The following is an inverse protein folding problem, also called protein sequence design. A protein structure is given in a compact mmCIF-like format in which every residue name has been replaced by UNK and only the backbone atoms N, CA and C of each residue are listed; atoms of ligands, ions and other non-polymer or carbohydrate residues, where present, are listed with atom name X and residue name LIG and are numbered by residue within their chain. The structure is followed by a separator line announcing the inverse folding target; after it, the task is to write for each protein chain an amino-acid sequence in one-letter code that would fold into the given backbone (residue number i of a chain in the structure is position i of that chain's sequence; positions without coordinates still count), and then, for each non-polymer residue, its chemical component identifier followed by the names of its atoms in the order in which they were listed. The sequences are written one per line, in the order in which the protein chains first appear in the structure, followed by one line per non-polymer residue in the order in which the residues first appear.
data_IF_928270405195
#
_entry.id   IF_928270405195
#
_cell.length_a   1.000
_cell.length_b   1.000
_cell.length_c   1.000
_cell.angle_alpha   90.00
_cell.angle_beta   90.00
_cell.angle_gamma   90.00
#
_symmetry.space_group_name_H-M   'P 1'
#
loop_
_entity.id
_entity.type
_entity.pdbx_description
1 polymer ?
#
# COMPACT_ATOMS: atom_id res chain seq x y z
N UNK A 1 -24.54 -38.89 47.32
CA UNK A 1 -25.55 -38.77 46.58
C UNK A 1 -24.24 -37.57 45.68
N UNK A 2 -23.99 -38.10 44.02
CA UNK A 2 -22.67 -37.28 43.85
C UNK A 2 -23.33 -37.08 42.40
N UNK A 3 -23.74 -35.48 42.33
CA UNK A 3 -24.40 -35.11 40.89
C UNK A 3 -23.06 -35.03 39.57
N UNK A 4 -23.23 -35.68 38.73
CA UNK A 4 -22.48 -35.59 37.66
C UNK A 4 -22.83 -34.45 36.79
N UNK A 5 -21.99 -33.14 36.62
CA UNK A 5 -22.19 -32.38 35.50
C UNK A 5 -22.07 -32.91 34.34
N UNK A 6 -22.54 -32.87 32.93
CA UNK A 6 -22.16 -33.65 31.57
C UNK A 6 -22.18 -32.32 31.03
N UNK A 7 -20.30 -31.75 31.15
CA UNK A 7 -20.36 -31.20 29.47
C UNK A 7 -20.64 -31.85 28.32
N UNK A 8 -21.45 -31.19 27.73
CA UNK A 8 -21.35 -30.86 26.21
C UNK A 8 -20.22 -30.41 25.32
N UNK A 9 -19.88 -30.65 24.77
CA UNK A 9 -18.71 -30.63 23.93
C UNK A 9 -19.43 -30.20 22.43
N UNK A 10 -18.92 -28.83 22.31
CA UNK A 10 -19.82 -28.48 20.81
C UNK A 10 -18.90 -27.81 20.04
N UNK A 11 -18.94 -28.63 19.00
CA UNK A 11 -17.88 -28.60 17.73
C UNK A 11 -17.17 -27.01 17.44
N UNK A 12 -15.87 -27.16 17.28
CA UNK A 12 -15.22 -26.04 16.50
C UNK A 12 -15.35 -26.11 15.13
N UNK A 13 -16.24 -25.20 14.80
CA UNK A 13 -15.89 -24.81 13.38
C UNK A 13 -14.77 -24.20 13.09
N UNK A 14 -13.76 -24.70 11.98
CA UNK A 14 -12.41 -23.64 11.72
C UNK A 14 -12.94 -23.03 10.77
N UNK A 15 -13.12 -21.80 10.88
CA UNK A 15 -13.49 -20.80 10.01
C UNK A 15 -11.54 -20.44 9.44
N UNK A 16 -11.57 -21.26 8.20
CA UNK A 16 -10.20 -20.64 7.48
C UNK A 16 -10.66 -19.22 6.70
N UNK A 17 -10.40 -17.76 7.21
CA UNK A 17 -10.66 -16.67 6.60
C UNK A 17 -9.64 -16.41 5.87
N UNK A 18 -9.83 -16.83 4.65
CA UNK A 18 -8.99 -15.88 3.34
C UNK A 18 -9.83 -14.27 3.61
N UNK A 19 -8.97 -13.41 4.21
CA UNK A 19 -9.59 -12.31 4.09
C UNK A 19 -9.80 -11.60 2.76
N UNK A 20 -10.92 -12.03 2.23
CA UNK A 20 -12.07 -11.07 1.24
C UNK A 20 -12.84 -10.98 1.49
N UNK A 21 -13.66 -11.05 1.86
CA UNK A 21 -15.43 -10.90 1.88
C UNK A 21 -15.70 -9.39 1.64
N UNK A 22 -16.12 -9.46 -0.03
CA UNK A 22 -17.11 -8.52 -0.47
C UNK A 22 -18.26 -8.87 -0.37
N UNK A 23 -19.00 -8.59 0.61
CA UNK A 23 -20.36 -8.33 0.23
C UNK A 23 -21.15 -7.22 -1.04
N UNK A 24 -21.07 -7.80 -2.02
CA UNK A 24 -22.05 -7.24 -2.92
C UNK A 24 -23.29 -7.03 -2.63
N UNK A 25 -24.13 -5.91 -2.35
CA UNK A 25 -25.06 -5.44 -2.39
C UNK A 25 -25.50 -5.00 -4.01
N UNK A 26 -26.43 -5.47 -4.71
CA UNK A 26 -26.67 -5.70 -5.86
C UNK A 26 -28.29 -4.50 -5.32
N UNK A 27 -27.57 -3.04 -5.68
CA UNK A 27 -28.66 -2.04 -6.04
C UNK A 27 -29.01 -2.38 -7.84
N UNK A 28 -29.99 -2.62 -7.97
CA UNK A 28 -30.32 -2.65 -9.33
C UNK A 28 -30.91 -1.25 -10.02
N UNK A 29 -29.85 -0.29 -10.86
CA UNK A 29 -30.46 0.84 -11.23
C UNK A 29 -30.96 0.30 -13.27
N UNK A 30 -31.68 1.68 -13.34
CA UNK A 30 -32.58 1.26 -14.88
C UNK A 30 -31.54 1.30 -15.88
N UNK A 31 -31.37 0.56 -17.01
CA UNK A 31 -30.43 0.74 -18.27
C UNK A 31 -31.22 2.20 -19.19
N UNK A 32 -29.93 2.57 -19.20
CA UNK A 32 -30.44 3.74 -20.14
C UNK A 32 -29.87 3.47 -21.29
N UNK A 33 -30.10 3.62 -23.07
CA UNK A 33 -29.65 2.92 -24.11
C UNK A 33 -28.73 3.80 -24.46
N UNK A 34 -27.80 3.02 -25.22
CA UNK A 34 -26.54 3.45 -25.34
C UNK A 34 -26.78 4.11 -26.75
N UNK A 35 -25.96 5.40 -27.16
CA UNK A 35 -26.33 5.86 -28.38
C UNK A 35 -25.49 5.59 -29.66
N UNK A 36 -25.47 5.42 -30.75
CA UNK A 36 -24.69 4.75 -32.21
C UNK A 36 -22.88 4.80 -32.20
N UNK A 37 -22.21 3.95 -32.29
CA UNK A 37 -21.22 3.72 -32.58
C UNK A 37 -20.67 5.19 -33.96
N UNK A 38 -19.52 5.58 -33.28
CA UNK A 38 -19.10 6.64 -34.09
C UNK A 38 -17.52 5.42 -34.14
N UNK A 39 -17.31 5.84 -35.16
CA UNK A 39 -15.97 4.96 -35.88
C UNK A 39 -14.45 5.78 -35.42
N UNK A 40 -14.14 5.20 -34.51
CA UNK A 40 -13.06 5.99 -33.56
C UNK A 40 -11.48 5.50 -34.73
N UNK A 41 -11.42 6.68 -35.61
CA UNK A 41 -9.52 6.51 -35.71
C UNK A 41 -8.65 6.25 -34.59
N UNK A 42 -7.96 5.89 -34.70
CA UNK A 42 -7.02 4.92 -33.88
C UNK A 42 -6.04 6.13 -33.74
N UNK A 43 -5.74 6.44 -32.64
CA UNK A 43 -4.63 7.47 -32.36
C UNK A 43 -3.24 6.87 -32.47
N UNK A 44 -2.63 7.82 -33.31
CA UNK A 44 -0.90 7.19 -33.24
C UNK A 44 -0.51 7.20 -32.30
N UNK A 45 -0.22 6.21 -31.75
CA UNK A 45 0.44 5.61 -30.67
C UNK A 45 1.97 5.92 -30.43
N UNK A 46 2.88 6.19 -31.81
CA UNK A 46 4.24 6.53 -31.41
C UNK A 46 3.85 8.13 -31.12
N UNK A 47 3.30 9.12 -31.49
CA UNK A 47 3.01 10.88 -30.72
C UNK A 47 3.17 10.51 -29.79
N UNK A 48 2.08 9.82 -28.73
CA UNK A 48 1.73 9.95 -27.36
C UNK A 48 3.47 10.11 -26.72
N UNK A 49 4.12 8.97 -27.15
CA UNK A 49 5.01 8.47 -26.47
C UNK A 49 6.38 9.11 -26.56
N UNK A 50 6.65 10.14 -27.30
CA UNK A 50 7.35 11.53 -27.75
C UNK A 50 6.81 13.11 -27.01
N UNK A 51 5.72 12.73 -26.64
CA UNK A 51 5.40 14.29 -25.68
C UNK A 51 5.33 13.85 -24.53
N UNK A 52 6.29 12.46 -24.02
CA UNK A 52 6.24 12.33 -22.19
C UNK A 52 7.77 12.39 -22.13
N UNK A 53 8.82 11.95 -22.72
CA UNK A 53 9.87 12.73 -22.46
C UNK A 53 10.84 13.63 -21.87
N UNK A 54 10.26 14.83 -21.99
CA UNK A 54 10.61 16.58 -21.43
C UNK A 54 10.02 16.74 -20.05
N UNK A 55 8.90 16.04 -19.60
CA UNK A 55 8.73 16.55 -18.58
C UNK A 55 8.84 16.32 -17.02
N UNK A 56 9.32 17.37 -16.69
CA UNK A 56 10.07 17.31 -15.50
C UNK A 56 8.99 16.47 -13.90
N UNK A 57 9.45 15.81 -13.66
CA UNK A 57 9.14 14.67 -12.37
C UNK A 57 7.95 15.84 -11.53
N UNK A 58 6.84 15.17 -11.26
CA UNK A 58 5.79 15.07 -10.56
C UNK A 58 4.87 16.42 -11.30
N UNK A 59 5.13 16.56 -12.65
CA UNK A 59 3.96 17.51 -13.37
C UNK A 59 2.81 16.33 -13.39
N UNK A 60 1.63 17.11 -12.87
CA UNK A 60 0.41 17.14 -13.07
C UNK A 60 0.03 16.68 -14.56
N UNK A 61 -0.49 15.92 -14.55
CA UNK A 61 -0.77 15.49 -16.54
C UNK A 61 -2.02 15.85 -16.73
N UNK A 62 -2.97 15.24 -15.84
CA UNK A 62 -4.16 15.30 -15.32
C UNK A 62 -5.03 15.23 -14.23
N UNK A 63 -6.30 15.58 -14.45
CA UNK A 63 -7.44 15.17 -12.95
C UNK A 63 -8.33 14.98 -13.58
N UNK A 64 -8.96 14.07 -12.99
CA UNK A 64 -9.90 12.91 -13.44
C UNK A 64 -11.21 12.83 -11.97
N UNK A 65 -12.25 13.68 -11.97
CA UNK A 65 -13.02 13.48 -10.52
C UNK A 65 -13.60 11.94 -11.05
N UNK A 66 -13.49 11.45 -9.49
CA UNK A 66 -14.13 9.81 -9.17
C UNK A 66 -15.38 9.92 -8.73
N UNK A 67 -15.22 10.69 -7.34
CA UNK A 67 -16.57 10.51 -6.51
C UNK A 67 -16.57 11.64 -5.54
N UNK A 68 -17.98 12.39 -5.17
CA UNK A 68 -18.21 12.87 -4.11
C UNK A 68 -19.46 12.28 -3.07
N UNK A 69 -18.62 12.13 -1.88
CA UNK A 69 -19.08 11.56 -1.00
C UNK A 69 -19.44 12.57 0.35
N UNK A 70 -20.53 11.98 0.95
CA UNK A 70 -20.95 13.13 1.68
C UNK A 70 -20.67 12.52 3.38
N UNK A 71 -20.80 13.36 4.29
CA UNK A 71 -20.03 13.13 5.49
C UNK A 71 -20.80 12.24 6.33
N UNK A 72 -21.89 12.01 5.99
CA UNK A 72 -22.51 11.05 6.85
C UNK A 72 -22.20 9.82 6.10
N UNK A 73 -22.51 9.59 4.96
CA UNK A 73 -21.61 8.25 4.40
C UNK A 73 -20.16 7.67 4.77
N UNK A 74 -19.58 8.67 4.38
CA UNK A 74 -18.15 8.55 4.93
C UNK A 74 -18.16 7.88 6.53
N UNK A 75 -19.28 8.89 7.31
CA UNK A 75 -19.30 8.32 8.95
C UNK A 75 -19.72 7.00 8.93
N UNK A 76 -20.71 6.50 8.11
CA UNK A 76 -21.15 4.90 8.22
C UNK A 76 -20.38 4.19 7.89
N UNK A 77 -19.65 4.20 6.72
CA UNK A 77 -18.70 3.37 6.21
C UNK A 77 -17.42 3.11 7.30
N UNK A 78 -16.66 4.12 7.69
CA UNK A 78 -15.82 4.34 8.69
C UNK A 78 -16.24 3.54 9.90
N UNK A 79 -17.45 3.89 10.23
CA UNK A 79 -18.25 3.08 11.62
C UNK A 79 -18.46 1.68 11.05
N UNK A 80 -18.88 1.71 9.97
CA UNK A 80 -19.25 -0.44 9.77
C UNK A 80 -17.69 -0.99 10.13
N UNK A 81 -16.79 -0.32 9.67
CA UNK A 81 -15.48 -1.02 9.56
C UNK A 81 -14.73 -1.18 10.82
N UNK A 82 -15.19 -0.67 11.59
CA UNK A 82 -15.13 -1.40 13.21
C UNK A 82 -13.86 0.51 13.65
N UNK A 83 -13.77 1.40 12.21
CA UNK A 83 -12.88 2.80 12.50
C UNK A 83 -13.57 3.75 13.27
N UNK A 84 -12.82 4.44 13.92
CA UNK A 84 -13.21 5.58 15.00
C UNK A 84 -13.45 6.67 13.91
N UNK A 85 -14.83 7.12 13.67
CA UNK A 85 -15.17 8.25 12.63
C UNK A 85 -15.30 9.61 13.83
N UNK A 86 -14.88 9.91 14.87
CA UNK A 86 -14.81 11.14 15.65
C UNK A 86 -14.39 12.65 14.88
N UNK A 87 -13.36 12.55 13.68
CA UNK A 87 -12.87 13.20 12.81
C UNK A 87 -13.43 13.46 12.41
N UNK A 88 -14.59 12.61 11.15
CA UNK A 88 -15.16 13.93 10.31
C UNK A 88 -16.29 14.70 10.66
N UNK A 89 -15.87 15.75 9.43
CA UNK A 89 -16.38 16.72 9.81
C UNK A 89 -17.15 17.39 8.50
N UNK A 90 -16.66 16.94 7.32
CA UNK A 90 -17.02 17.31 5.89
C UNK A 90 -16.93 16.06 4.91
N UNK A 91 -17.54 15.94 3.60
CA UNK A 91 -18.03 15.31 2.63
C UNK A 91 -16.35 15.50 2.30
N UNK A 92 -16.58 14.43 1.31
CA UNK A 92 -14.87 14.66 1.04
C UNK A 92 -14.94 14.41 -0.74
N UNK A 93 -14.73 14.93 -1.60
CA UNK A 93 -14.49 14.86 -3.24
C UNK A 93 -12.88 14.30 -3.57
N UNK A 94 -12.81 13.42 -4.11
CA UNK A 94 -11.91 12.03 -4.77
C UNK A 94 -11.80 12.48 -6.17
N UNK A 95 -10.49 12.46 -6.89
CA UNK A 95 -10.08 12.75 -8.00
C UNK A 95 -8.83 11.37 -8.07
N UNK A 96 -8.91 10.99 -9.68
CA UNK A 96 -7.48 10.65 -10.34
C UNK A 96 -6.37 11.43 -10.67
N UNK A 97 -5.63 11.78 -10.21
CA UNK A 97 -4.72 12.64 -10.43
C UNK A 97 -3.39 11.66 -11.35
N UNK A 98 -2.99 11.63 -13.03
CA UNK A 98 -1.64 11.63 -13.66
C UNK A 98 -0.65 12.56 -13.65
N UNK A 99 0.60 11.85 -12.98
CA UNK A 99 1.40 12.31 -13.19
C UNK A 99 2.67 12.01 -13.64
N UNK A 100 3.90 12.59 -14.35
CA UNK A 100 5.17 12.52 -14.43
C UNK A 100 6.07 11.67 -13.66
N UNK A 101 6.97 10.40 -14.05
CA UNK A 101 7.33 10.05 -12.59
C UNK A 101 8.65 9.65 -13.56
N UNK A 102 9.45 8.00 -12.79
CA UNK A 102 10.46 7.64 -13.55
C UNK A 102 10.44 6.34 -12.85
N UNK A 103 11.10 5.37 -14.11
CA UNK A 103 11.08 3.70 -13.97
C UNK A 103 11.89 3.63 -12.68
N UNK A 104 12.35 2.29 -12.15
CA UNK A 104 13.11 1.80 -11.59
C UNK A 104 14.46 2.27 -12.14
N UNK A 105 14.81 2.38 -13.97
CA UNK A 105 15.71 2.41 -14.20
C UNK A 105 16.44 4.42 -14.47
N UNK A 106 15.18 4.93 -14.21
CA UNK A 106 15.24 6.32 -14.22
C UNK A 106 14.63 6.97 -15.66
N UNK A 107 14.33 6.17 -15.88
CA UNK A 107 13.65 6.33 -17.44
C UNK A 107 11.94 7.28 -17.09
N UNK A 108 11.77 8.12 -18.17
CA UNK A 108 10.73 8.91 -17.95
C UNK A 108 9.42 7.60 -18.35
N UNK A 109 8.45 7.93 -16.97
CA UNK A 109 7.43 7.27 -17.41
C UNK A 109 5.99 8.06 -16.59
N UNK A 110 4.87 7.60 -16.67
CA UNK A 110 3.64 8.01 -15.71
C UNK A 110 3.37 7.06 -14.72
N UNK A 111 2.85 8.05 -13.82
CA UNK A 111 1.88 6.98 -12.35
C UNK A 111 0.72 7.68 -12.39
N UNK A 112 -0.16 6.77 -11.54
CA UNK A 112 -1.46 7.86 -11.27
C UNK A 112 -1.41 7.51 -9.32
N UNK A 113 -2.46 8.53 -8.84
CA UNK A 113 -2.62 8.92 -7.47
C UNK A 113 -4.03 9.35 -7.28
N UNK A 114 -4.75 8.37 -5.95
CA UNK A 114 -5.78 9.43 -5.52
C UNK A 114 -5.65 10.31 -5.04
N UNK A 115 -6.44 11.43 -4.96
CA UNK A 115 -6.03 12.62 -4.36
C UNK A 115 -7.57 13.13 -3.70
N UNK A 116 -7.52 13.52 -2.43
CA UNK A 116 -8.79 14.09 -1.73
C UNK A 116 -9.03 15.02 -0.95
N UNK A 117 -10.07 15.57 -1.44
CA UNK A 117 -10.00 17.02 -0.67
C UNK A 117 -11.17 17.07 0.23
N UNK A 118 -11.25 17.54 0.98
CA UNK A 118 -12.54 17.88 1.80
C UNK A 118 -13.08 19.12 0.99
N UNK A 119 -14.68 18.49 1.40
CA UNK A 119 -15.75 19.45 0.53
C UNK A 119 -15.79 20.74 0.91
N UNK A 120 -15.45 21.11 2.52
CA UNK A 120 -15.60 22.34 3.64
C UNK A 120 -14.49 22.71 3.57
N UNK A 121 -13.95 23.64 5.15
CA UNK A 121 -12.75 24.04 5.62
C UNK A 121 -12.37 25.25 5.51
N UNK A 122 -10.34 25.41 5.34
CA UNK A 122 -9.92 26.10 4.90
C UNK A 122 -9.49 26.07 3.52
N UNK A 123 -8.97 27.07 3.08
CA UNK A 123 -8.39 27.41 1.54
C UNK A 123 -6.81 26.40 2.18
N UNK A 124 -6.05 26.63 3.09
CA UNK A 124 -4.84 26.19 3.23
C UNK A 124 -4.97 24.92 3.65
N UNK A 125 -4.47 23.68 3.20
CA UNK A 125 -4.52 22.18 3.94
C UNK A 125 -3.57 21.42 4.47
N UNK A 126 -2.88 21.36 4.95
CA UNK A 126 -1.91 19.98 5.13
C UNK A 126 -2.00 18.73 4.20
N UNK A 127 -1.37 17.82 4.03
CA UNK A 127 -1.38 16.73 3.74
C UNK A 127 -1.38 15.61 4.22
N UNK A 128 -1.99 14.48 4.02
CA UNK A 128 -1.68 12.93 4.44
C UNK A 128 -1.13 12.46 3.22
N UNK A 129 0.13 12.08 3.16
CA UNK A 129 0.19 10.50 1.83
C UNK A 129 0.05 9.25 2.57
N UNK A 130 -0.47 8.54 1.91
CA UNK A 130 -0.85 7.69 2.66
C UNK A 130 -0.50 6.76 1.25
N UNK A 131 0.04 5.77 2.07
CA UNK A 131 0.67 4.50 1.28
C UNK A 131 -0.01 3.03 1.34
N UNK A 132 -0.71 2.44 0.34
CA UNK A 132 -1.35 1.48 0.04
C UNK A 132 -0.43 0.24 0.84
N UNK A 133 -1.24 -0.96 0.92
CA UNK A 133 -0.19 -1.84 1.20
C UNK A 133 -0.13 -3.04 0.00
N UNK A 134 0.50 -4.15 0.19
CA UNK A 134 0.68 -4.90 -1.06
C UNK A 134 -0.72 -4.97 -1.71
N UNK A 135 -0.48 -5.29 -2.78
CA UNK A 135 -1.69 -5.10 -4.12
C UNK A 135 -1.01 -5.94 -5.28
N UNK A 136 -1.45 -6.49 -6.03
CA UNK A 136 -1.32 -7.28 -7.22
C UNK A 136 -2.00 -6.52 -8.48
N UNK A 137 -3.50 -6.05 -8.34
CA UNK A 137 -3.97 -6.47 -9.04
C UNK A 137 -4.60 -4.57 -9.46
N UNK A 138 -4.28 -4.23 -10.46
CA UNK A 138 -3.78 -2.50 -10.96
C UNK A 138 -5.26 -2.12 -10.49
N UNK A 139 -6.56 -2.49 -10.79
CA UNK A 139 -7.90 -2.13 -10.17
C UNK A 139 -8.25 -2.29 -8.79
N UNK A 140 -7.36 -2.56 -8.34
CA UNK A 140 -7.74 -2.22 -6.66
C UNK A 140 -7.41 -1.31 -6.01
N UNK A 141 -6.15 -0.45 -6.89
CA UNK A 141 -5.38 0.62 -6.40
C UNK A 141 -6.42 1.49 -6.07
N UNK A 142 -5.74 2.82 -5.37
CA UNK A 142 -6.38 3.82 -4.73
C UNK A 142 -7.19 4.69 -5.71
N UNK A 143 -6.78 4.80 -6.55
CA UNK A 143 -6.86 5.35 -7.69
C UNK A 143 -8.21 4.99 -8.83
N UNK A 144 -8.28 3.64 -8.48
CA UNK A 144 -9.15 2.83 -9.42
C UNK A 144 -10.34 2.07 -8.47
N UNK A 145 -9.68 1.90 -7.35
CA UNK A 145 -10.39 0.69 -6.40
C UNK A 145 -12.06 1.12 -5.63
N UNK A 146 -11.64 0.21 -5.38
CA UNK A 146 -13.53 0.23 -3.98
C UNK A 146 -13.08 1.31 -3.06
N UNK A 147 -14.40 1.00 -2.12
CA UNK A 147 -14.36 1.97 -1.00
C UNK A 147 -13.44 1.57 0.19
N UNK A 148 -12.90 0.47 0.17
CA UNK A 148 -11.64 -0.26 1.30
C UNK A 148 -10.79 0.42 1.11
N UNK A 149 -10.18 0.65 -0.50
CA UNK A 149 -8.91 1.38 -0.89
C UNK A 149 -9.11 2.39 -0.81
N UNK A 150 -10.09 2.93 -0.57
CA UNK A 150 -10.50 4.85 -0.74
C UNK A 150 -10.24 5.02 1.21
N UNK A 151 -10.69 4.24 1.79
CA UNK A 151 -11.31 4.40 3.04
C UNK A 151 -10.78 5.21 3.83
N UNK A 152 -9.31 5.03 4.26
CA UNK A 152 -8.38 6.10 5.10
C UNK A 152 -8.20 7.45 4.03
N UNK A 153 -8.00 7.55 2.96
CA UNK A 153 -8.11 9.03 2.39
C UNK A 153 -9.42 9.80 2.20
N UNK A 154 -10.97 9.19 2.55
CA UNK A 154 -12.15 9.44 2.88
C UNK A 154 -11.77 10.24 4.58
N UNK A 155 -11.49 9.01 5.69
CA UNK A 155 -11.16 9.66 6.86
C UNK A 155 -10.03 10.38 7.06
N UNK A 156 -9.37 10.85 6.18
CA UNK A 156 -8.30 11.99 7.01
C UNK A 156 -8.50 13.32 6.29
N UNK A 157 -9.41 13.17 5.16
CA UNK A 157 -9.69 14.33 3.89
C UNK A 157 -11.26 14.59 4.69
N UNK A 158 -11.92 13.83 5.16
CA UNK A 158 -13.09 13.84 6.26
C UNK A 158 -12.55 15.11 7.42
N UNK A 159 -11.50 15.29 7.72
CA UNK A 159 -11.03 15.45 8.82
C UNK A 159 -10.09 17.13 8.76
N UNK A 160 -10.44 17.38 7.26
CA UNK A 160 -10.04 18.63 7.31
C UNK A 160 -8.51 18.91 6.04
N UNK A 161 -7.92 17.89 6.14
CA UNK A 161 -7.00 17.51 5.32
C UNK A 161 -7.20 17.77 3.69
N UNK A 162 -6.16 17.65 2.87
CA UNK A 162 -5.92 16.84 1.72
C UNK A 162 -4.80 15.37 1.95
N UNK A 163 -5.69 14.68 1.14
CA UNK A 163 -4.98 13.12 0.75
C UNK A 163 -4.79 12.44 -0.27
N UNK A 164 -3.04 12.17 -0.22
CA UNK A 164 -2.36 11.92 -1.60
C UNK A 164 -2.07 10.40 -1.12
N UNK A 165 -2.84 9.65 -1.63
CA UNK A 165 -2.50 7.78 -2.19
C UNK A 165 -1.97 7.10 -3.33
N UNK A 166 -0.65 7.46 -3.36
CA UNK A 166 0.13 7.09 -4.85
C UNK A 166 -0.68 5.65 -5.29
N UNK A 167 -1.09 5.39 -6.23
CA UNK A 167 -0.89 3.74 -7.05
C UNK A 167 0.20 3.09 -6.99
N UNK A 168 1.21 4.08 -6.90
CA UNK A 168 2.81 3.25 -7.11
C UNK A 168 3.02 2.78 -8.85
N UNK A 169 4.13 2.52 -9.02
CA UNK A 169 4.33 2.37 -10.81
C UNK A 169 3.74 0.84 -11.12
N UNK A 170 2.99 0.86 -11.99
CA UNK A 170 2.22 -0.12 -12.63
C UNK A 170 0.76 -1.01 -12.27
N UNK A 171 0.35 -0.07 -11.10
CA UNK A 171 -0.68 -0.20 -10.57
C UNK A 171 -1.53 1.16 -10.83
N UNK A 172 -2.74 1.37 -10.77
CA UNK A 172 -4.00 2.12 -11.48
C UNK A 172 -3.89 2.32 -12.63
N UNK A 173 -3.64 3.37 -13.57
CA UNK A 173 -3.50 3.90 -14.81
C UNK A 173 -2.22 3.74 -15.35
N UNK A 174 -1.29 3.51 -14.65
CA UNK A 174 0.46 3.71 -14.82
C UNK A 174 0.09 2.85 -15.71
N UNK A 175 1.51 2.91 -16.51
CA UNK A 175 2.09 1.53 -17.77
C UNK A 175 2.98 0.77 -16.76
N UNK A 176 3.30 -0.38 -17.30
CA UNK A 176 4.26 -1.59 -17.12
C UNK A 176 3.96 -2.35 -15.91
N UNK A 177 4.70 -2.97 -15.24
CA UNK A 177 4.21 -3.98 -13.99
C UNK A 177 4.79 -3.50 -12.87
N UNK A 178 4.14 -3.71 -11.99
CA UNK A 178 4.50 -2.94 -10.45
C UNK A 178 6.11 -3.62 -10.22
N UNK A 179 6.76 -2.79 -9.70
CA UNK A 179 8.21 -3.31 -8.92
C UNK A 179 7.72 -3.30 -7.48
N UNK A 180 7.21 -4.41 -7.12
CA UNK A 180 6.84 -4.75 -5.88
C UNK A 180 8.31 -5.21 -4.96
N UNK A 181 8.43 -4.43 -3.69
CA UNK A 181 9.31 -4.01 -2.64
C UNK A 181 10.41 -3.22 -3.80
N UNK A 182 10.51 -2.79 -4.48
CA UNK A 182 11.26 -1.58 -5.10
C UNK A 182 10.82 -0.63 -4.33
N UNK A 183 11.38 -0.03 -3.01
CA UNK A 183 11.74 0.76 -2.25
C UNK A 183 12.08 2.18 -2.60
N UNK A 184 13.01 2.14 -3.84
CA UNK A 184 13.41 3.68 -4.50
C UNK A 184 12.39 4.16 -5.63
N UNK A 185 11.37 3.13 -6.48
CA UNK A 185 10.87 3.44 -7.41
C UNK A 185 9.08 4.01 -6.85
N UNK A 186 8.88 3.12 -5.29
CA UNK A 186 7.69 3.57 -4.43
C UNK A 186 8.20 4.86 -3.91
N UNK A 187 9.48 5.30 -3.41
CA UNK A 187 9.53 6.48 -3.15
C UNK A 187 9.69 7.77 -3.91
N UNK A 188 9.73 7.68 -5.63
CA UNK A 188 9.80 8.13 -6.71
C UNK A 188 8.44 8.53 -6.81
N UNK A 189 7.66 7.44 -6.67
CA UNK A 189 6.46 7.30 -7.51
C UNK A 189 5.56 8.39 -6.44
N UNK A 190 5.57 8.31 -5.23
CA UNK A 190 5.15 8.95 -4.17
C UNK A 190 5.17 10.76 -3.63
N UNK A 191 6.69 10.93 -4.14
CA UNK A 191 7.12 12.41 -3.73
C UNK A 191 6.40 13.11 -5.27
N UNK A 192 6.67 12.57 -6.18
CA UNK A 192 5.97 13.32 -7.65
C UNK A 192 4.62 13.10 -7.51
N UNK A 193 3.98 12.17 -6.95
CA UNK A 193 2.32 12.38 -6.60
C UNK A 193 1.84 13.34 -6.01
N UNK A 194 2.89 13.69 -4.64
CA UNK A 194 2.61 15.01 -3.75
C UNK A 194 2.84 16.30 -4.60
N UNK A 195 3.81 16.04 -5.35
CA UNK A 195 4.32 17.43 -6.32
C UNK A 195 3.20 17.72 -6.92
N UNK A 196 2.54 16.92 -7.83
CA UNK A 196 1.08 16.79 -8.48
C UNK A 196 0.45 17.16 -7.74
N UNK A 197 -0.01 16.54 -6.50
CA UNK A 197 -1.34 17.20 -6.17
C UNK A 197 -1.35 18.91 -5.31
N UNK A 198 0.25 19.52 -5.09
CA UNK A 198 0.01 20.41 -5.23
C UNK A 198 -0.51 21.28 -6.13
N UNK A 199 -0.37 21.21 -7.72
CA UNK A 199 -0.66 21.58 -8.71
C UNK A 199 -2.75 21.80 -9.05
N UNK A 200 -2.56 20.49 -8.51
CA UNK A 200 -4.13 19.86 -8.15
C UNK A 200 -4.98 20.54 -7.81
N UNK A 201 -4.50 20.84 -6.33
CA UNK A 201 -5.24 21.48 -5.42
C UNK A 201 -5.13 22.80 -5.64
N UNK A 202 -4.07 23.47 -6.30
CA UNK A 202 -4.51 24.95 -7.03
C UNK A 202 -5.67 25.03 -7.36
N UNK A 203 -6.25 24.08 -8.90
CA UNK A 203 -6.93 23.91 -9.97
C UNK A 203 -8.43 24.04 -8.91
N UNK A 204 -8.34 23.56 -7.55
CA UNK A 204 -9.18 23.47 -6.93
C UNK A 204 -9.76 24.32 -5.83
N UNK A 205 -8.91 25.66 -5.81
CA UNK A 205 -9.02 26.67 -5.73
C UNK A 205 -8.27 26.89 -3.73
N UNK A 206 -7.63 25.88 -3.63
CA UNK A 206 -7.03 25.68 -2.68
C UNK A 206 -5.45 25.12 -2.98
N UNK A 207 -4.42 25.49 -1.36
CA UNK A 207 -3.10 25.78 -1.22
C UNK A 207 -2.95 24.66 -0.26
N UNK A 208 -1.94 23.88 -0.91
CA UNK A 208 -1.26 22.85 0.13
C UNK A 208 0.07 22.87 1.06
N UNK A 209 -0.32 23.36 2.12
CA UNK A 209 1.45 23.90 3.16
C UNK A 209 2.19 22.45 2.75
N UNK A 210 3.23 23.01 3.42
CA UNK A 210 4.38 21.88 3.16
C UNK A 210 4.41 20.78 4.37
N UNK A 211 3.52 20.87 5.05
CA UNK A 211 3.24 19.70 6.37
C UNK A 211 2.73 19.03 5.53
N UNK A 212 3.42 17.34 5.64
CA UNK A 212 3.20 16.45 5.44
C UNK A 212 3.19 15.59 7.03
N UNK A 213 1.64 14.62 6.71
CA UNK A 213 1.67 13.51 8.03
C UNK A 213 2.12 12.28 6.54
N UNK A 214 2.71 11.39 6.74
CA UNK A 214 3.13 10.38 6.30
C UNK A 214 3.02 9.03 6.84
N UNK A 215 2.16 8.12 6.41
CA UNK A 215 1.44 7.09 6.96
C UNK A 215 1.09 6.18 5.76
N UNK A 216 0.99 5.02 6.08
CA UNK A 216 0.57 3.74 4.62
C UNK A 216 0.63 2.34 5.80
N UNK A 217 0.58 1.26 5.28
CA UNK A 217 0.03 0.30 5.73
C UNK A 217 0.33 -1.01 5.34
N UNK A 218 1.08 -2.25 5.99
CA UNK A 218 1.92 -3.13 5.62
C UNK A 218 2.96 -2.92 4.32
N UNK A 219 3.52 -3.35 2.99
CA UNK A 219 4.33 -2.36 2.29
C UNK A 219 4.19 -0.72 1.98
N UNK A 220 2.93 -0.33 2.48
CA UNK A 220 3.04 0.89 2.58
C UNK A 220 3.22 1.40 3.58
N UNK A 221 3.52 0.82 5.09
CA UNK A 221 4.38 1.15 6.37
C UNK A 221 5.48 1.30 6.39
N UNK A 222 6.23 0.21 4.88
CA UNK A 222 8.19 0.14 4.68
C UNK A 222 8.27 1.76 4.04
N UNK A 223 7.33 1.71 2.69
CA UNK A 223 7.10 3.00 2.13
C UNK A 223 7.37 4.31 2.68
N UNK A 224 6.12 4.56 3.97
CA UNK A 224 5.92 5.64 4.59
C UNK A 224 7.05 6.16 5.05
N UNK A 225 8.44 4.89 5.73
CA UNK A 225 9.10 5.40 6.34
C UNK A 225 10.52 6.09 5.21
N UNK A 226 10.62 5.54 4.26
CA UNK A 226 11.25 5.39 3.17
C UNK A 226 11.26 7.19 2.79
N UNK A 227 9.97 7.18 2.48
CA UNK A 227 9.26 8.24 1.63
C UNK A 227 9.63 9.72 2.64
N UNK A 228 8.86 9.53 4.65
CA UNK A 228 9.56 10.51 5.31
C UNK A 228 11.15 10.50 5.15
N UNK A 229 12.04 9.82 5.23
CA UNK A 229 13.61 9.84 5.17
C UNK A 229 14.01 10.68 3.92
N UNK A 230 13.56 10.71 2.66
CA UNK A 230 13.77 11.17 1.36
C UNK A 230 13.06 12.48 1.68
N UNK A 231 12.17 12.96 2.22
CA UNK A 231 11.26 14.44 2.67
C UNK A 231 12.33 15.07 3.32
N UNK A 232 13.08 14.39 4.41
CA UNK A 232 13.54 15.06 5.51
C UNK A 232 14.86 15.14 4.62
N UNK A 233 15.82 14.71 3.80
CA UNK A 233 16.71 15.17 3.22
C UNK A 233 16.64 16.43 2.35
N UNK A 234 15.26 16.82 2.37
CA UNK A 234 14.61 17.72 1.00
C UNK A 234 15.41 17.65 -0.20
N UNK A 235 14.83 16.49 -0.53
CA UNK A 235 14.63 16.06 -1.72
C UNK A 235 13.21 16.87 -2.45
N UNK A 236 12.22 17.53 -1.68
CA UNK A 236 11.57 18.77 -1.96
C UNK A 236 11.69 20.00 -1.23
N UNK A 237 12.04 21.20 -1.38
CA UNK A 237 11.63 22.17 -0.45
C UNK A 237 10.75 22.55 -0.04
N UNK A 238 9.45 22.11 -0.90
CA UNK A 238 7.95 22.48 -0.17
C UNK A 238 7.50 21.43 0.24
N UNK A 239 7.75 20.54 0.60
CA UNK A 239 7.38 19.11 1.30
C UNK A 239 8.08 19.35 2.63
N UNK A 240 7.56 19.13 3.88
CA UNK A 240 8.12 19.10 5.27
C UNK A 240 7.79 17.77 6.27
N UNK A 241 8.11 16.78 6.55
CA UNK A 241 7.27 15.63 7.16
C UNK A 241 7.16 16.51 8.35
N UNK A 242 5.91 16.36 9.05
CA UNK A 242 5.09 16.75 10.18
C UNK A 242 4.88 15.83 11.00
N UNK A 243 4.96 14.46 10.45
CA UNK A 243 4.48 13.44 11.15
C UNK A 243 4.81 11.97 10.88
N UNK A 244 4.74 10.66 11.24
CA UNK A 244 5.18 9.27 10.61
C UNK A 244 4.00 8.74 11.51
N UNK A 245 3.71 7.76 10.83
CA UNK A 245 2.37 7.05 10.92
C UNK A 245 2.30 5.35 10.38
N UNK A 246 3.29 4.66 10.81
CA UNK A 246 3.48 4.09 9.44
C UNK A 246 2.90 2.69 10.10
N UNK A 247 1.96 1.80 10.12
CA UNK A 247 1.14 0.87 10.41
C UNK A 247 1.61 -0.64 9.63
N UNK A 248 2.31 -1.15 10.92
CA UNK A 248 2.22 -3.05 10.43
C UNK A 248 3.00 -3.32 9.53
N UNK A 249 4.24 -2.44 8.67
CA UNK A 249 5.28 -2.51 8.31
C UNK A 249 6.18 -3.90 8.30
N UNK A 250 7.09 -4.19 6.64
CA UNK A 250 7.64 -5.52 6.65
C UNK A 250 9.17 -4.39 7.14
N UNK A 251 9.25 -4.14 8.06
CA UNK A 251 10.75 -2.83 8.23
C UNK A 251 11.88 -3.79 8.50
N UNK A 252 11.89 -4.94 8.36
CA UNK A 252 13.43 -5.78 8.46
C UNK A 252 12.92 -7.17 7.99
N UNK A 253 13.50 -7.30 6.37
CA UNK A 253 13.05 -8.15 5.49
C UNK A 253 14.05 -9.44 5.51
N UNK A 254 15.70 -8.79 5.82
CA UNK A 254 16.38 -10.30 6.27
C UNK A 254 16.41 -10.89 7.23
N UNK A 255 16.10 -9.71 8.64
CA UNK A 255 16.33 -10.28 10.24
C UNK A 255 14.68 -10.58 10.63
N UNK A 256 13.51 -10.33 10.30
CA UNK A 256 12.38 -10.73 10.22
C UNK A 256 11.15 -11.37 9.66
N UNK A 257 11.27 -10.95 8.55
CA UNK A 257 10.26 -11.04 7.60
C UNK A 257 10.43 -12.43 6.89
N UNK A 258 11.72 -12.29 6.44
CA UNK A 258 12.30 -13.49 5.57
C UNK A 258 11.94 -14.81 6.38
N UNK A 259 12.80 -14.84 7.58
CA UNK A 259 12.40 -15.72 8.31
C UNK A 259 11.54 -16.32 9.01
N UNK A 260 10.63 -15.45 8.73
CA UNK A 260 8.90 -15.62 9.49
C UNK A 260 8.51 -16.25 8.54
N UNK A 261 8.64 -16.47 6.88
CA UNK A 261 8.14 -17.19 6.23
C UNK A 261 8.36 -18.80 6.05
N UNK A 262 9.50 -19.34 6.28
CA UNK A 262 10.00 -20.38 6.69
C UNK A 262 9.47 -20.99 8.48
N UNK A 263 9.45 -20.81 9.69
CA UNK A 263 8.87 -20.52 10.65
C UNK A 263 7.52 -20.78 11.07
N UNK A 264 6.74 -20.19 10.38
CA UNK A 264 5.30 -20.22 10.51
C UNK A 264 5.12 -19.56 11.20
N UNK A 265 5.60 -18.26 11.51
CA UNK A 265 4.97 -17.28 11.75
C UNK A 265 4.07 -16.49 11.30
N UNK A 266 4.20 -16.74 9.78
CA UNK A 266 3.71 -16.01 8.48
C UNK A 266 2.67 -16.71 8.05
N UNK A 267 1.36 -16.84 7.84
CA UNK A 267 0.20 -17.96 7.27
C UNK A 267 0.91 -18.38 5.68
N UNK A 268 0.55 -19.81 5.71
CA UNK A 268 1.11 -19.91 4.38
C UNK A 268 0.36 -19.10 3.06
N UNK A 269 -0.77 -18.67 3.14
CA UNK A 269 -1.40 -18.35 1.99
C UNK A 269 -0.25 -17.35 1.86
N UNK A 270 -0.36 -16.34 3.02
CA UNK A 270 0.51 -14.98 3.09
C UNK A 270 2.19 -15.00 2.57
N UNK A 271 2.55 -15.82 3.08
CA UNK A 271 4.11 -16.32 2.54
C UNK A 271 4.11 -16.43 0.98
N UNK A 272 3.34 -17.55 0.39
CA UNK A 272 3.37 -17.99 -0.52
C UNK A 272 2.95 -16.57 -1.70
N UNK A 273 2.17 -16.19 -1.63
CA UNK A 273 1.35 -14.76 -1.78
C UNK A 273 2.52 -13.75 -2.00
N UNK A 274 3.47 -13.53 -0.80
CA UNK A 274 4.01 -12.59 -0.86
C UNK A 274 5.36 -12.86 -1.45
N UNK A 275 5.87 -14.10 -1.07
CA UNK A 275 7.40 -14.16 -2.06
C UNK A 275 7.32 -14.72 -3.26
N UNK A 276 5.59 -15.20 -3.75
CA UNK A 276 5.81 -15.15 -5.19
C UNK A 276 6.13 -13.99 -6.13
N UNK A 277 5.57 -12.72 -5.45
CA UNK A 277 5.40 -11.52 -6.31
C UNK A 277 6.37 -10.48 -6.16
N UNK A 278 7.07 -11.07 -4.72
CA UNK A 278 8.70 -10.72 -4.18
C UNK A 278 9.49 -10.84 -5.41
N UNK A 279 9.88 -12.22 -5.77
CA UNK A 279 10.58 -12.91 -6.45
C UNK A 279 10.63 -12.77 -7.84
N UNK A 280 9.51 -13.11 -9.04
CA UNK A 280 8.71 -12.22 -10.21
C UNK A 280 9.02 -11.25 -10.43
N UNK A 281 8.50 -9.86 -9.08
CA UNK A 281 8.55 -8.46 -9.80
C UNK A 281 10.75 -8.42 -9.62
N UNK A 282 11.43 -9.30 -8.65
CA UNK A 282 12.80 -8.43 -8.23
C UNK A 282 13.21 -9.11 -9.35
N UNK A 283 13.25 -10.60 -10.08
CA UNK A 283 13.57 -11.02 -11.25
C UNK A 283 13.76 -10.19 -12.69
N UNK A 284 12.34 -9.40 -12.60
CA UNK A 284 11.91 -8.44 -13.59
C UNK A 284 12.65 -7.42 -13.96
N UNK A 285 13.35 -6.85 -12.75
CA UNK A 285 14.47 -5.71 -12.20
C UNK A 285 16.00 -5.91 -12.53
N UNK A 286 16.27 -7.13 -11.79
CA UNK A 286 17.40 -7.47 -11.37
C UNK A 286 17.93 -9.17 -11.89
N UNK A 287 17.01 -9.86 -12.91
CA UNK A 287 17.69 -10.97 -13.10
C UNK A 287 18.28 -11.93 -11.91
N UNK A 288 17.60 -12.43 -11.24
CA UNK A 288 17.60 -13.36 -10.01
C UNK A 288 17.87 -14.65 -10.73
N UNK A 289 17.29 -15.26 -11.06
CA UNK A 289 17.03 -16.62 -12.04
C UNK A 289 16.87 -16.38 -13.41
N UNK A 290 17.01 -17.62 -14.70
CA UNK A 290 17.08 -17.54 -15.55
C UNK A 290 15.65 -17.95 -16.27
N UNK A 291 15.36 -19.34 -15.31
CA UNK A 291 14.11 -19.97 -15.82
C UNK A 291 13.62 -20.02 -14.00
N UNK A 292 11.95 -19.82 -14.77
CA UNK A 292 11.58 -19.89 -13.10
C UNK A 292 11.46 -21.40 -12.67
N UNK A 293 11.72 -22.68 -13.29
CA UNK A 293 11.73 -23.91 -12.52
C UNK A 293 13.11 -23.94 -11.77
N UNK A 294 13.92 -23.15 -11.85
CA UNK A 294 14.99 -22.94 -10.47
C UNK A 294 14.26 -22.89 -9.67
N UNK A 295 13.36 -22.13 -9.33
CA UNK A 295 13.13 -21.52 -7.98
C UNK A 295 11.90 -22.28 -7.59
N UNK A 296 11.01 -22.46 -8.56
CA UNK A 296 9.44 -22.68 -8.29
C UNK A 296 9.01 -23.91 -9.03
N UNK A 297 8.74 -25.06 -8.24
CA UNK A 297 8.36 -26.86 -8.24
C UNK A 297 7.47 -26.83 -9.79
N UNK A 298 7.22 -27.65 -10.17
CA UNK A 298 5.96 -27.67 -11.39
C UNK A 298 4.86 -28.24 -10.16
N UNK A 299 3.19 -28.05 -10.65
CA UNK A 299 3.22 -26.71 -11.92
C UNK A 299 3.54 -25.15 -11.64
N UNK A 300 3.91 -25.00 -10.59
CA UNK A 300 3.83 -23.66 -10.52
C UNK A 300 5.05 -23.00 -11.20
N UNK A 301 6.08 -23.20 -11.59
CA UNK A 301 7.13 -23.10 -12.37
C UNK A 301 6.68 -22.40 -13.73
N UNK A 302 5.52 -23.16 -14.81
CA UNK A 302 5.02 -22.48 -15.50
C UNK A 302 3.98 -21.70 -15.41
N UNK A 303 3.25 -21.03 -14.19
CA UNK A 303 2.57 -19.95 -14.19
C UNK A 303 2.35 -18.90 -13.03
N UNK A 304 3.40 -19.73 -12.63
CA UNK A 304 3.64 -18.43 -11.21
C UNK A 304 3.87 -16.51 -11.61
N UNK A 305 4.63 -16.31 -12.62
CA UNK A 305 5.25 -15.15 -13.28
C UNK A 305 4.12 -14.22 -13.85
N UNK A 306 3.29 -15.41 -14.46
CA UNK A 306 2.15 -14.80 -15.25
C UNK A 306 0.89 -14.30 -14.23
N UNK A 307 0.69 -14.58 -13.75
CA UNK A 307 -0.83 -14.29 -12.35
C UNK A 307 -0.17 -12.59 -11.80
N UNK A 308 1.18 -12.44 -11.82
CA UNK A 308 1.50 -10.86 -11.30
C UNK A 308 2.16 -10.05 -12.34
N UNK A 309 0.66 -9.95 -13.54
CA UNK A 309 1.21 -9.10 -14.80
C UNK A 309 0.27 -7.68 -14.36
N UNK A 310 -0.13 -7.78 -13.35
CA UNK A 310 -0.91 -6.64 -12.71
C UNK A 310 -2.63 -6.36 -13.25
N UNK A 311 -2.92 -7.50 -14.10
CA UNK A 311 -4.39 -7.63 -14.33
C UNK A 311 -5.03 -8.77 -13.93
N UNK A 312 -4.35 -9.98 -13.49
CA UNK A 312 -4.98 -10.70 -12.59
C UNK A 312 -5.63 -10.13 -11.13
N UNK A 313 -6.95 -10.13 -11.15
CA UNK A 313 -7.46 -10.12 -9.73
C UNK A 313 -6.95 -10.92 -8.51
N UNK A 314 -6.94 -10.48 -7.30
CA UNK A 314 -6.10 -11.37 -6.05
C UNK A 314 -6.84 -12.28 -6.08
N UNK A 315 -8.12 -12.80 -6.38
CA UNK A 315 -8.57 -14.24 -6.44
C UNK A 315 -8.58 -14.92 -7.36
N UNK A 316 -8.12 -14.52 -8.54
CA UNK A 316 -7.25 -15.45 -9.90
C UNK A 316 -5.87 -15.77 -9.24
N UNK A 317 -5.11 -14.90 -8.49
CA UNK A 317 -4.24 -15.13 -7.87
C UNK A 317 -3.96 -16.10 -7.19
N UNK A 318 -4.68 -15.94 -6.11
CA UNK A 318 -4.92 -16.88 -5.02
C UNK A 318 -5.27 -18.48 -5.34
N UNK A 319 -6.18 -18.18 -6.08
CA UNK A 319 -6.58 -19.62 -6.82
C UNK A 319 -5.35 -20.29 -7.61
N UNK A 320 -4.54 -19.57 -8.13
CA UNK A 320 -2.86 -20.02 -9.20
C UNK A 320 -1.94 -20.53 -8.16
N UNK A 321 -1.95 -19.94 -7.06
CA UNK A 321 -0.63 -19.96 -6.13
C UNK A 321 -0.74 -21.05 -5.18
N UNK A 322 0.33 -21.73 -4.91
CA UNK A 322 0.58 -23.13 -4.44
C UNK A 322 0.18 -22.98 -2.98
N UNK A 323 -0.25 -24.34 -2.39
CA UNK A 323 -0.95 -24.00 -0.47
C UNK A 323 0.21 -23.45 0.24
N UNK A 324 1.08 -23.81 0.50
CA UNK A 324 2.18 -23.40 0.97
C UNK A 324 3.76 -23.23 0.45
N UNK A 325 4.64 -23.06 1.13
CA UNK A 325 6.00 -22.37 0.67
C UNK A 325 6.58 -24.00 -0.11
N UNK A 326 6.52 -25.13 0.85
CA UNK A 326 7.19 -26.30 0.38
C UNK A 326 6.69 -27.12 -0.23
N UNK A 327 5.60 -26.48 -1.54
CA UNK A 327 4.87 -26.72 -2.28
C UNK A 327 4.92 -25.89 -3.58
N UNK A 328 5.47 -24.55 -3.61
CA UNK A 328 5.38 -23.58 -3.96
C UNK A 328 7.49 -23.85 -4.71
N UNK A 329 8.49 -23.67 -3.67
CA UNK A 329 10.16 -23.56 -4.06
C UNK A 329 10.55 -24.95 -4.27
N UNK A 330 11.67 -24.90 -5.03
CA UNK A 330 12.57 -26.17 -4.81
C UNK A 330 13.07 -26.07 -3.78
N UNK A 331 14.11 -27.32 -3.32
CA UNK A 331 14.84 -27.19 -2.21
C UNK A 331 16.21 -26.37 -2.20
N UNK A 332 16.69 -25.93 -3.33
CA UNK A 332 17.48 -25.30 -3.60
C UNK A 332 17.15 -24.07 -3.30
N UNK A 333 16.30 -23.26 -3.97
CA UNK A 333 15.96 -21.96 -3.53
C UNK A 333 15.14 -21.72 -2.33
N UNK A 334 14.91 -22.83 -1.79
CA UNK A 334 14.51 -22.71 -0.35
C UNK A 334 15.87 -22.29 0.60
N UNK A 335 16.65 -23.24 0.50
CA UNK A 335 18.17 -22.90 0.97
C UNK A 335 18.53 -21.52 0.82
N UNK A 336 18.62 -21.04 -0.42
CA UNK A 336 18.96 -19.97 -1.00
C UNK A 336 18.16 -18.65 -0.26
N UNK A 337 17.21 -18.43 0.03
CA UNK A 337 16.18 -18.15 0.55
C UNK A 337 16.55 -17.27 1.86
N UNK A 338 16.53 -18.71 2.88
CA UNK A 338 16.98 -18.80 3.96
C UNK A 338 18.49 -18.28 4.28
N UNK A 339 19.33 -18.27 3.93
CA UNK A 339 20.68 -17.98 3.61
C UNK A 339 21.12 -17.32 2.49
N UNK A 340 20.54 -15.59 1.73
CA UNK A 340 20.73 -14.87 0.88
C UNK A 340 22.36 -14.78 0.59
N UNK A 341 22.55 -14.60 -0.69
CA UNK A 341 24.08 -14.53 -0.89
C UNK A 341 24.27 -13.79 -2.40
N UNK A 342 24.93 -12.79 -2.71
CA UNK A 342 25.11 -12.66 -3.77
C UNK A 342 24.37 -11.77 -4.49
N UNK A 343 23.67 -11.36 -5.32
CA UNK A 343 22.30 -10.22 -5.84
C UNK A 343 21.49 -10.56 -5.10
N UNK A 344 20.72 -11.64 -4.53
CA UNK A 344 19.73 -11.74 -3.91
C UNK A 344 19.69 -11.23 -2.62
N UNK A 345 20.58 -11.63 -2.20
CA UNK A 345 21.06 -10.30 -0.74
C UNK A 345 21.56 -8.98 -1.08
N UNK A 346 22.20 -8.38 -2.26
CA UNK A 346 22.06 -6.91 -2.73
C UNK A 346 20.95 -6.54 -2.69
N UNK A 347 19.93 -7.34 -3.23
CA UNK A 347 18.83 -6.94 -3.61
C UNK A 347 17.57 -6.55 -2.07
N UNK A 348 17.86 -8.08 -1.18
CA UNK A 348 17.16 -7.68 0.08
C UNK A 348 17.86 -6.36 0.71
N UNK A 349 19.11 -6.16 1.01
CA UNK A 349 19.50 -5.14 1.91
C UNK A 349 18.91 -3.57 0.99
N UNK A 350 19.14 -3.67 -0.20
CA UNK A 350 18.75 -2.02 -1.21
C UNK A 350 17.12 -1.97 -0.32
N UNK A 351 16.31 -3.04 -0.28
CA UNK A 351 14.79 -2.75 0.10
C UNK A 351 14.50 -2.58 1.80
N UNK A 352 15.96 -3.09 2.17
CA UNK A 352 15.79 -3.05 4.05
C UNK A 352 16.20 -1.81 4.78
N UNK A 353 16.60 -1.83 6.02
CA UNK A 353 16.90 -0.82 6.18
C UNK A 353 16.28 0.87 6.57
N UNK A 354 15.04 0.55 6.24
CA UNK A 354 14.48 2.06 6.15
C UNK A 354 13.82 2.59 7.38
N UNK A 355 14.14 2.28 8.60
CA UNK A 355 14.12 2.57 10.15
C UNK A 355 15.83 3.47 10.54
N UNK A 356 16.75 3.10 9.62
CA UNK A 356 18.14 3.20 10.03
C UNK A 356 18.29 4.78 9.70
N UNK A 357 17.51 6.00 10.03
CA UNK A 357 17.77 6.87 10.42
C UNK A 357 17.61 7.88 11.47
N UNK A 358 17.44 8.96 11.65
CA UNK A 358 17.20 10.05 12.39
C UNK A 358 15.88 10.95 11.83
N UNK A 359 15.31 10.40 12.38
CA UNK A 359 13.62 11.22 11.88
C UNK A 359 13.76 12.52 12.80
N UNK A 360 13.24 13.85 12.74
CA UNK A 360 13.24 15.10 13.34
C UNK A 360 11.84 15.41 13.82
N UNK A 361 10.75 14.47 12.61
CA UNK A 361 9.24 14.52 13.36
C UNK A 361 8.39 13.50 14.24
N UNK A 362 7.55 13.49 14.59
CA UNK A 362 7.56 12.38 15.99
C UNK A 362 7.30 11.45 14.73
N UNK A 363 7.36 10.31 15.72
CA UNK A 363 6.67 8.76 15.25
C UNK A 363 6.10 7.71 15.80
N UNK A 364 4.84 7.25 15.23
CA UNK A 364 3.98 6.41 15.90
C UNK A 364 3.96 4.93 14.97
N UNK A 365 4.44 3.95 15.46
CA UNK A 365 4.44 2.49 14.81
C UNK A 365 3.35 2.08 15.40
N UNK A 366 2.72 1.25 14.56
CA UNK A 366 0.96 0.54 15.21
C UNK A 366 1.42 -1.29 14.36
N UNK A 367 1.26 -1.68 15.74
CA UNK A 367 1.60 -3.50 15.41
C UNK A 367 0.47 -3.88 16.41
N UNK A 368 0.28 -5.59 16.09
CA UNK A 368 -0.60 -6.31 16.66
C UNK A 368 0.73 -7.58 16.88
N UNK A 369 0.07 -8.69 17.78
CA UNK A 369 0.47 -9.65 18.35
C UNK A 369 -0.17 -10.59 17.19
N UNK A 370 -0.97 -10.31 16.91
CA UNK A 370 -2.09 -11.66 15.93
C UNK A 370 -1.94 -11.80 14.67
N UNK A 371 -1.01 -10.27 14.27
CA UNK A 371 -0.66 -10.10 12.95
C UNK A 371 0.46 -11.36 12.44
N UNK A 372 -0.26 -11.95 11.75
CA UNK A 372 0.71 -13.06 10.87
C UNK A 372 0.80 -13.21 9.33
N UNK A 373 0.55 -12.13 8.69
CA UNK A 373 1.19 -11.47 7.84
C UNK A 373 2.47 -10.50 8.25
N UNK A 374 2.78 -9.73 8.69
CA UNK A 374 3.61 -8.98 9.53
C UNK A 374 4.05 -9.08 10.70
N UNK A 375 4.94 -9.79 10.87
CA UNK A 375 5.14 -10.38 12.42
C UNK A 375 5.54 -9.07 13.31
N UNK A 376 5.19 -9.00 14.41
CA UNK A 376 5.24 -7.45 15.76
C UNK A 376 6.60 -8.00 15.49
N UNK A 377 7.74 -8.47 15.29
CA UNK A 377 9.32 -8.77 15.17
C UNK A 377 9.90 -7.33 14.45
N UNK A 378 9.50 -7.11 13.45
CA UNK A 378 9.43 -6.37 12.06
C UNK A 378 9.66 -4.67 13.07
N UNK A 379 8.18 -4.92 14.10
CA UNK A 379 8.02 -3.19 14.87
C UNK A 379 9.23 -3.20 15.97
N UNK A 380 9.77 -4.11 16.50
CA UNK A 380 10.50 -4.13 17.45
C UNK A 380 11.96 -4.00 17.25
N UNK A 381 12.25 -4.62 15.48
CA UNK A 381 13.24 -4.24 15.03
C UNK A 381 13.67 -2.83 14.46
N UNK A 382 12.56 -1.84 14.17
CA UNK A 382 12.30 -0.63 14.10
C UNK A 382 12.75 0.36 14.70
N UNK A 383 11.65 -0.31 16.02
CA UNK A 383 12.22 0.99 17.27
C UNK A 383 13.54 0.62 17.88
N UNK A 384 14.24 -0.37 17.72
CA UNK A 384 15.30 -0.75 18.47
C UNK A 384 16.47 0.10 17.25
N UNK A 385 16.45 0.12 16.05
CA UNK A 385 16.76 1.09 14.81
C UNK A 385 16.97 2.58 14.86
N UNK A 386 15.76 2.85 15.33
CA UNK A 386 15.59 4.53 15.42
C UNK A 386 15.75 5.02 16.91
N UNK A 387 16.01 3.85 18.29
CA UNK A 387 16.86 4.11 19.36
C UNK A 387 18.11 4.39 19.27
N UNK A 388 19.08 3.72 18.23
CA UNK A 388 19.94 3.78 17.87
C UNK A 388 20.99 5.02 17.29
N UNK A 389 19.87 5.75 16.70
CA UNK A 389 19.26 6.85 16.03
C UNK A 389 19.45 8.13 17.23
N UNK A 390 18.88 7.73 18.50
CA UNK A 390 18.22 8.48 19.26
C UNK A 390 17.10 8.58 19.59
N UNK A 391 16.06 8.27 18.43
CA UNK A 391 14.75 8.53 18.50
C UNK A 391 13.62 7.47 18.98
N UNK A 392 12.81 8.76 19.63
CA UNK A 392 12.01 7.39 20.60
C UNK A 392 10.53 7.33 20.08
N UNK A 393 10.51 7.05 19.27
CA UNK A 393 8.93 6.21 18.43
C UNK A 393 8.07 5.62 19.31
N UNK A 394 6.72 5.63 19.57
CA UNK A 394 5.40 5.45 20.03
C UNK A 394 5.32 4.47 19.79
N UNK A 395 4.97 3.55 20.34
CA UNK A 395 4.38 2.01 19.75
C UNK A 395 3.13 1.95 20.02
N UNK A 396 2.09 1.74 19.53
CA UNK A 396 0.53 1.42 19.94
C UNK A 396 0.47 -0.30 19.32
N UNK A 397 0.56 -1.06 20.29
CA UNK A 397 -0.24 -2.41 20.07
C UNK A 397 -1.49 -2.92 20.09
N UNK A 398 -2.34 -3.28 19.40
CA UNK A 398 -3.62 -3.08 19.13
C UNK A 398 -4.31 -4.51 19.93
N UNK A 399 -2.80 -5.12 20.30
CA UNK A 399 -3.36 -6.87 21.09
C UNK A 399 -3.00 -7.91 20.09
N UNK A 400 -4.38 -8.99 20.34
CA UNK A 400 -4.48 -10.23 19.57
C UNK A 400 -5.52 -9.96 18.40
N UNK A 401 -4.48 -9.39 17.12
CA UNK A 401 -5.77 -8.89 15.92
C UNK A 401 -5.01 -8.98 14.49
N UNK A 402 -5.76 -9.68 13.50
CA UNK A 402 -4.89 -9.65 12.59
C UNK A 402 -4.51 -7.91 12.11
N UNK A 403 -3.91 -8.44 10.24
CA UNK A 403 -3.00 -7.56 9.99
C UNK A 403 -4.45 -6.44 8.91
N UNK A 404 -5.46 -7.09 8.50
CA UNK A 404 -6.46 -6.21 7.98
C UNK A 404 -6.83 -5.08 9.61
N UNK A 405 -7.54 -5.83 10.72
CA UNK A 405 -7.55 -5.18 12.11
C UNK A 405 -6.79 -4.30 12.42
N UNK A 406 -5.40 -4.27 12.30
CA UNK A 406 -4.95 -3.50 12.79
C UNK A 406 -4.62 -2.46 12.25
N UNK A 407 -4.80 -2.32 10.87
CA UNK A 407 -4.97 -0.64 10.07
C UNK A 407 -6.65 -0.33 10.37
N UNK A 408 -7.15 -0.95 10.33
CA UNK A 408 -8.77 -0.53 10.88
C UNK A 408 -8.66 0.51 11.85
N UNK A 409 -7.88 -0.02 13.10
CA UNK A 409 -8.21 0.36 14.38
C UNK A 409 -6.75 1.82 14.34
N UNK A 410 -5.55 1.75 13.34
CA UNK A 410 -4.87 2.55 13.18
C UNK A 410 -5.38 4.00 12.96
N UNK A 411 -5.65 3.46 11.12
CA UNK A 411 -6.00 5.06 10.75
C UNK A 411 -6.76 5.85 11.44
N UNK A 412 -8.06 5.36 12.17
CA UNK A 412 -9.11 6.12 13.25
C UNK A 412 -8.03 6.63 14.59
N UNK A 413 -7.38 6.54 14.84
CA UNK A 413 -6.35 6.55 16.01
C UNK A 413 -4.80 7.60 15.50
N UNK A 414 -4.57 7.53 14.07
CA UNK A 414 -3.98 8.19 13.31
C UNK A 414 -4.83 10.03 12.36
N UNK A 415 -5.77 9.85 12.15
CA UNK A 415 -6.67 10.98 12.00
C UNK A 415 -6.92 11.56 13.28
N UNK A 416 -7.01 11.30 14.80
CA UNK A 416 -7.43 11.68 15.96
C UNK A 416 -6.11 12.20 16.10
N UNK A 417 -4.53 11.90 15.96
CA UNK A 417 -3.49 12.14 16.67
C UNK A 417 -3.08 13.39 15.38
N UNK A 418 -3.20 13.51 13.74
CA UNK A 418 -3.48 14.75 13.19
C UNK A 418 -4.01 15.61 13.89
N UNK A 419 -5.26 15.42 13.82
CA UNK A 419 -6.30 16.49 14.62
C UNK A 419 -5.64 17.54 15.37
N UNK A 420 -4.71 16.71 16.22
CA UNK A 420 -3.89 17.30 17.35
C UNK A 420 -2.73 18.36 16.71
N UNK A 421 -2.35 18.21 15.37
CA UNK A 421 -1.36 18.46 15.50
C UNK A 421 -1.30 19.78 14.61
N UNK A 422 -2.35 20.10 14.31
CA UNK A 422 -2.58 21.18 13.66
C UNK A 422 -3.25 21.19 11.99
#
# INVERSE_FOLDING_TARGET
MTSRSSRTSRPAIGLTAVAAAVLAAVCAAPALAAPPSATADRPDTARAGQAHGDRARGTLLSVTPLQQVSREEIARVVKANGTDASTVRHGVSTYRLTYATITPTGEPTTASALFALPDGGGKRLSTVAEHHGTMAYRGGAPSTGDDFSTLAAWLYSAGGRATVAPDYLGLGTGPGTHPYVDTASSVSASVDALRAARQAAAQHGRTLTRDVHVTGFSQGGQVALAVGRELSRGVDRHLRVRSLAPVAGPYDIAGQELPAIFDGRIDDSSAVYYLSYFLTAQNRLHHLYDDPREVYREPYASTVETLFDNDHTEQEIAKGLAPNIRALLTDEWTERLKHPTGKLAEVIERNDGVCDWAPTAPVRLHTSTGDRDVPIGNTTSCVRSLAEHGVRAKVTNHGDRDHGDTYLRAIGQNANWYARLG
#
